data_IF_712216385222
#
_entry.id   IF_712216385222
#
_cell.length_a   1.000
_cell.length_b   1.000
_cell.length_c   1.000
_cell.angle_alpha   90.00
_cell.angle_beta   90.00
_cell.angle_gamma   90.00
#
_symmetry.space_group_name_H-M   'P 1'
#
loop_
_entity.id
_entity.type
_entity.pdbx_description
1 polymer ?
#
# COMPACT_ATOMS: atom_id res chain seq x y z
N UNK A 1 -14.60 22.02 0.31
CA UNK A 1 -16.57 22.13 0.89
C UNK A 1 -16.62 21.37 1.85
N UNK A 2 -16.60 21.92 2.60
CA UNK A 2 -17.31 22.15 4.34
C UNK A 2 -18.05 20.89 4.47
N UNK A 3 -18.97 20.77 4.12
CA UNK A 3 -20.17 19.28 3.45
C UNK A 3 -19.77 18.50 3.51
N UNK A 4 -18.59 18.29 2.36
CA UNK A 4 -17.83 17.34 1.75
C UNK A 4 -17.12 16.71 3.17
N UNK A 5 -16.12 17.92 3.31
CA UNK A 5 -15.15 17.49 4.87
C UNK A 5 -16.15 16.53 5.70
N UNK A 6 -17.22 17.44 6.29
CA UNK A 6 -18.01 16.63 7.25
C UNK A 6 -18.56 15.07 6.44
N UNK A 7 -18.98 15.01 5.74
CA UNK A 7 -18.97 13.70 4.94
C UNK A 7 -18.00 12.53 5.32
N UNK A 8 -17.06 13.12 4.73
CA UNK A 8 -15.62 12.17 4.59
C UNK A 8 -14.98 11.64 6.40
N UNK A 9 -15.48 13.00 7.43
CA UNK A 9 -14.80 12.84 8.89
C UNK A 9 -16.01 11.60 9.65
N UNK A 10 -17.37 11.51 8.91
CA UNK A 10 -18.56 10.86 9.58
C UNK A 10 -18.26 9.33 8.87
N UNK A 11 -17.65 9.26 7.99
CA UNK A 11 -17.24 8.24 7.31
C UNK A 11 -16.52 6.96 7.36
N UNK A 12 -15.27 8.32 7.69
CA UNK A 12 -14.29 7.49 8.20
C UNK A 12 -14.02 7.04 9.98
N UNK A 13 -15.00 7.73 10.90
CA UNK A 13 -15.50 7.86 11.91
C UNK A 13 -16.58 6.31 12.26
N UNK A 14 -16.59 5.63 11.30
CA UNK A 14 -17.61 4.91 11.48
C UNK A 14 -16.96 3.55 11.46
N UNK A 15 -16.77 2.57 13.07
CA UNK A 15 -16.26 1.77 12.74
C UNK A 15 -16.59 0.08 11.97
N UNK A 16 -17.99 0.08 11.40
CA UNK A 16 -18.78 -0.74 10.73
C UNK A 16 -18.23 -0.48 8.99
N UNK A 17 -17.32 0.60 8.68
CA UNK A 17 -16.91 0.63 7.51
C UNK A 17 -15.84 0.17 7.11
N UNK A 18 -15.13 -0.42 5.93
CA UNK A 18 -13.73 -0.17 5.85
C UNK A 18 -13.18 0.03 4.35
N UNK A 19 -12.16 0.34 4.42
CA UNK A 19 -11.63 1.41 2.81
C UNK A 19 -10.52 0.71 2.55
N UNK A 20 -10.28 0.81 1.40
CA UNK A 20 -8.58 0.13 0.39
C UNK A 20 -8.96 1.61 -0.52
N UNK A 21 -7.78 1.95 -1.20
CA UNK A 21 -7.58 2.99 -1.44
C UNK A 21 -6.28 2.39 -2.40
N UNK A 22 -6.39 2.06 -3.46
CA UNK A 22 -5.56 1.76 -4.41
C UNK A 22 -4.91 3.06 -5.43
N UNK A 23 -3.65 2.94 -5.54
CA UNK A 23 -2.76 3.86 -7.16
C UNK A 23 -3.06 4.91 -6.52
N UNK A 24 -4.38 5.74 -7.25
CA UNK A 24 -5.41 7.24 -7.34
C UNK A 24 -5.99 7.11 -5.96
N UNK A 25 -6.63 6.09 -5.56
CA UNK A 25 -7.41 6.05 -4.35
C UNK A 25 -6.38 6.04 -3.56
N UNK A 26 -5.10 5.90 -3.19
CA UNK A 26 -3.94 5.91 -2.30
C UNK A 26 -3.60 7.19 -2.15
N UNK A 27 -3.37 8.09 -3.18
CA UNK A 27 -3.10 9.51 -3.18
C UNK A 27 -4.08 9.96 -2.76
N UNK A 28 -5.66 10.09 -3.07
CA UNK A 28 -6.61 10.32 -2.48
C UNK A 28 -7.06 10.58 -1.09
N UNK A 29 -6.68 9.24 -0.30
CA UNK A 29 -6.81 8.83 0.80
C UNK A 29 -5.69 9.56 2.03
N UNK A 30 -4.31 9.54 1.39
CA UNK A 30 -3.75 10.47 1.78
C UNK A 30 -3.53 11.98 1.65
N UNK A 31 -4.10 12.47 0.96
CA UNK A 31 -4.48 13.71 0.97
C UNK A 31 -5.68 14.38 2.34
N UNK A 32 -6.29 12.95 2.51
CA UNK A 32 -7.94 13.13 3.35
C UNK A 32 -6.95 12.53 4.56
N UNK A 33 -5.68 12.37 4.62
CA UNK A 33 -5.58 11.55 5.91
C UNK A 33 -5.86 12.12 7.29
N UNK A 34 -6.27 14.20 7.18
CA UNK A 34 -6.41 14.52 8.43
C UNK A 34 -8.01 14.20 9.08
N UNK A 35 -8.58 13.72 8.21
CA UNK A 35 -10.31 13.08 8.42
C UNK A 35 -10.33 11.64 9.12
N UNK A 36 -8.89 11.16 8.90
CA UNK A 36 -9.52 9.39 9.22
C UNK A 36 -7.99 9.14 10.07
N UNK A 37 -9.00 8.77 11.26
CA UNK A 37 -8.48 8.50 12.67
C UNK A 37 -7.02 7.56 12.90
N UNK A 38 -6.12 7.95 13.16
CA UNK A 38 -4.47 7.13 13.16
C UNK A 38 -3.88 6.80 12.00
N UNK A 39 -4.25 8.10 10.65
CA UNK A 39 -3.94 8.59 9.63
C UNK A 39 -2.69 9.83 9.50
N UNK A 40 -2.63 10.10 10.79
CA UNK A 40 -1.89 11.79 11.11
C UNK A 40 -0.45 11.28 10.39
N UNK A 41 0.38 10.50 10.02
CA UNK A 41 1.32 10.58 9.92
C UNK A 41 2.08 9.68 8.70
N UNK A 42 0.66 9.75 7.95
CA UNK A 42 0.99 8.83 6.33
C UNK A 42 1.56 10.25 5.39
N UNK A 43 2.34 9.52 4.50
CA UNK A 43 3.00 10.35 3.89
C UNK A 43 2.08 10.91 2.43
N UNK A 44 2.62 11.85 1.93
CA UNK A 44 1.81 12.57 0.56
C UNK A 44 2.73 11.74 -0.51
N UNK A 45 2.40 11.25 -1.63
CA UNK A 45 2.57 10.79 -3.04
C UNK A 45 3.49 11.93 -3.74
N UNK A 46 4.33 11.52 -4.23
CA UNK A 46 5.31 12.08 -5.45
C UNK A 46 5.52 11.46 -6.66
N UNK A 47 5.81 12.27 -7.85
CA UNK A 47 6.86 11.92 -8.56
C UNK A 47 8.26 10.60 -8.31
N UNK A 48 7.75 9.44 -8.89
CA UNK A 48 8.71 8.63 -8.83
C UNK A 48 10.43 9.17 -9.34
N UNK A 49 11.17 8.52 -8.73
CA UNK A 49 12.24 8.86 -8.42
C UNK A 49 13.10 8.98 -9.85
N UNK A 50 12.71 8.05 -10.96
CA UNK A 50 12.76 7.37 -11.99
C UNK A 50 12.54 8.54 -13.26
N UNK A 51 11.34 9.19 -12.96
CA UNK A 51 10.91 10.11 -13.63
C UNK A 51 9.84 9.90 -14.35
N UNK A 52 9.96 8.35 -14.47
CA UNK A 52 8.82 7.79 -14.99
C UNK A 52 7.67 7.00 -14.81
N UNK A 53 6.70 7.16 -15.88
CA UNK A 53 5.67 6.03 -15.81
C UNK A 53 5.99 4.52 -15.10
N UNK A 54 6.08 3.68 -14.18
CA UNK A 54 6.48 2.71 -14.04
C UNK A 54 5.32 1.63 -14.30
N UNK A 55 5.43 0.38 -15.08
CA UNK A 55 4.33 0.04 -15.56
C UNK A 55 5.01 -1.55 -15.63
N UNK A 56 5.12 -2.73 -14.53
CA UNK A 56 5.54 -4.27 -14.62
C UNK A 56 4.89 -4.88 -13.37
N UNK A 57 5.30 -5.89 -12.97
CA UNK A 57 5.02 -7.06 -11.96
C UNK A 57 6.44 -6.93 -11.22
N UNK A 58 5.98 -6.76 -9.48
CA UNK A 58 7.00 -6.76 -9.09
C UNK A 58 6.35 -7.37 -8.10
N UNK A 59 7.40 -7.65 -6.75
CA UNK A 59 7.11 -8.60 -5.77
C UNK A 59 7.27 -7.26 -4.39
N UNK A 60 5.79 -7.66 -3.39
CA UNK A 60 5.94 -7.36 -1.77
C UNK A 60 5.77 -8.15 -1.16
N UNK A 61 6.70 -7.93 -0.19
CA UNK A 61 6.88 -8.74 1.67
C UNK A 61 5.40 -8.06 2.40
N UNK A 62 4.30 -8.64 3.00
CA UNK A 62 3.36 -8.37 3.52
C UNK A 62 4.03 -8.07 5.09
N UNK A 63 3.65 -7.16 5.82
CA UNK A 63 4.27 -7.01 6.83
C UNK A 63 3.36 -6.95 8.01
N UNK A 64 3.88 -6.95 9.26
CA UNK A 64 2.89 -7.22 10.57
C UNK A 64 2.10 -5.85 10.77
N UNK A 65 1.21 -6.02 10.83
CA UNK A 65 0.13 -4.56 11.07
C UNK A 65 -0.78 -4.73 11.57
N UNK A 66 -1.88 -3.46 11.85
CA UNK A 66 -3.25 -4.07 12.83
C UNK A 66 -3.84 -3.67 11.27
N UNK A 67 -3.66 -3.91 9.83
CA UNK A 67 -4.80 -3.70 8.63
C UNK A 67 -5.36 -5.32 8.93
N UNK A 68 -6.83 -4.97 8.88
CA UNK A 68 -7.73 -5.98 8.52
C UNK A 68 -7.63 -7.01 7.35
N UNK A 69 -7.02 -6.36 6.50
CA UNK A 69 -7.17 -6.67 4.77
C UNK A 69 -5.31 -7.60 4.84
N UNK A 70 -4.79 -7.46 5.75
CA UNK A 70 -3.59 -8.55 5.25
C UNK A 70 -3.58 -9.57 6.69
N UNK A 71 -4.27 -9.57 7.14
CA UNK A 71 -4.79 -10.39 8.37
C UNK A 71 -4.47 -12.17 7.99
N UNK A 72 -3.24 -13.06 9.12
CA UNK A 72 -2.75 -14.14 8.38
C UNK A 72 -1.39 -14.37 7.61
N UNK A 73 -1.93 -12.85 6.70
CA UNK A 73 -0.92 -12.83 5.39
C UNK A 73 0.98 -12.11 5.96
N UNK A 74 1.15 -12.24 6.82
CA UNK A 74 2.32 -11.37 7.73
C UNK A 74 4.19 -12.55 6.87
N UNK A 75 4.61 -12.20 6.18
CA UNK A 75 5.93 -12.54 5.35
C UNK A 75 5.00 -13.10 4.78
N UNK A 76 4.62 -13.27 3.89
CA UNK A 76 4.09 -13.58 2.51
C UNK A 76 4.41 -12.72 1.63
N UNK A 77 5.52 -13.26 0.44
CA UNK A 77 6.16 -12.41 -0.64
C UNK A 77 5.22 -12.99 -2.13
N UNK A 78 4.44 -11.96 -2.66
CA UNK A 78 3.66 -11.91 -3.04
C UNK A 78 3.51 -10.86 -4.32
N UNK A 79 3.77 -11.92 -6.03
CA UNK A 79 3.65 -10.51 -7.05
C UNK A 79 2.26 -9.72 -7.41
N UNK A 80 2.73 -8.50 -7.93
CA UNK A 80 2.03 -7.29 -7.88
C UNK A 80 2.00 -6.61 -8.84
N UNK A 81 0.97 -5.81 -9.62
CA UNK A 81 1.34 -5.05 -10.72
C UNK A 81 1.53 -3.72 -10.17
N UNK A 82 2.55 -3.41 -10.41
CA UNK A 82 2.24 -1.38 -10.36
C UNK A 82 2.51 -0.73 -11.90
N UNK A 83 1.55 0.57 -11.64
CA UNK A 83 1.23 0.98 -12.69
C UNK A 83 0.89 2.87 -12.46
N UNK A 84 1.94 3.58 -12.25
CA UNK A 84 2.12 5.07 -11.49
C UNK A 84 3.42 5.34 -11.96
N UNK A 85 3.26 7.17 -12.37
CA UNK A 85 4.18 8.06 -12.54
C UNK A 85 4.84 8.83 -10.92
N UNK A 86 3.68 8.87 -10.15
CA UNK A 86 3.45 9.42 -8.62
C UNK A 86 3.31 8.53 -7.68
N UNK A 87 3.94 7.75 -7.77
CA UNK A 87 4.01 6.82 -6.26
C UNK A 87 5.12 6.72 -5.10
N UNK A 88 5.78 7.17 -5.15
CA UNK A 88 7.00 7.73 -4.29
C UNK A 88 6.20 8.41 -2.80
N UNK A 89 6.57 7.77 -1.69
CA UNK A 89 5.82 8.20 -0.68
C UNK A 89 7.28 8.92 -0.16
N UNK A 90 6.73 10.45 0.26
CA UNK A 90 7.29 11.35 1.03
C UNK A 90 7.22 11.70 2.15
N UNK A 91 7.70 11.24 3.06
CA UNK A 91 7.32 11.30 4.54
C UNK A 91 8.54 11.81 5.03
N UNK A 92 8.17 12.27 6.47
CA UNK A 92 9.17 13.28 7.37
C UNK A 92 9.77 12.21 8.01
N UNK A 93 11.58 12.30 8.81
CA UNK A 93 11.97 11.39 9.47
C UNK A 93 10.98 11.24 10.49
N UNK A 94 10.09 11.83 11.16
CA UNK A 94 9.80 11.72 12.26
C UNK A 94 8.64 10.88 12.34
N UNK A 95 7.69 10.96 11.16
CA UNK A 95 6.60 10.20 10.92
C UNK A 95 7.21 9.10 10.71
N UNK A 96 8.31 8.62 9.93
CA UNK A 96 8.51 7.13 9.40
C UNK A 96 9.01 6.49 10.89
N UNK A 97 9.44 7.11 11.93
CA UNK A 97 9.84 6.58 13.45
C UNK A 97 8.56 6.35 14.02
N UNK A 98 7.25 7.12 13.85
CA UNK A 98 5.69 6.85 14.56
C UNK A 98 5.25 5.30 13.27
N UNK A 99 5.04 5.69 12.15
CA UNK A 99 5.16 4.39 11.42
C UNK A 99 5.65 3.37 11.72
N UNK A 100 6.97 3.14 11.98
CA UNK A 100 7.77 1.96 12.36
C UNK A 100 7.06 1.46 13.39
N UNK A 101 7.04 2.26 14.57
CA UNK A 101 6.97 2.17 15.94
C UNK A 101 5.63 1.42 15.95
N UNK A 102 4.60 2.38 15.33
CA UNK A 102 3.14 1.62 15.51
C UNK A 102 2.72 0.59 14.78
N UNK A 103 3.75 0.19 13.37
CA UNK A 103 3.36 -1.11 12.45
C UNK A 103 3.02 -1.04 11.53
N UNK A 104 2.74 0.80 10.85
CA UNK A 104 1.42 0.61 10.20
C UNK A 104 1.86 0.80 8.80
N UNK A 105 3.06 0.21 8.25
CA UNK A 105 3.52 -0.25 7.10
C UNK A 105 3.03 -1.98 6.26
N UNK A 106 2.46 -1.63 5.70
CA UNK A 106 1.49 -3.18 5.57
C UNK A 106 2.01 -4.31 4.55
N UNK A 107 2.71 -3.37 3.43
CA UNK A 107 3.40 -3.98 2.45
C UNK A 107 4.52 -3.18 2.07
N UNK A 108 5.44 -3.95 1.86
CA UNK A 108 7.35 -3.14 1.17
C UNK A 108 7.12 -3.70 -0.05
N UNK A 109 8.06 -3.29 -0.60
CA UNK A 109 8.65 -4.07 -2.11
C UNK A 109 9.60 -4.98 -1.85
N UNK A 110 9.79 -6.33 -2.49
CA UNK A 110 10.78 -7.11 -2.20
C UNK A 110 11.29 -7.01 -3.03
N UNK A 111 13.04 -7.48 -2.65
CA UNK A 111 13.64 -8.03 -3.62
C UNK A 111 13.83 -9.83 -4.24
N UNK A 112 14.44 -10.23 -4.92
CA UNK A 112 14.46 -11.62 -5.27
C UNK A 112 14.63 -12.22 -4.03
N UNK A 113 15.24 -12.09 -2.77
CA UNK A 113 15.16 -12.81 -1.84
C UNK A 113 14.06 -12.69 -1.30
N UNK A 114 12.97 -12.16 -1.03
CA UNK A 114 11.61 -11.49 -0.96
C UNK A 114 12.14 -10.87 0.87
N UNK A 115 12.94 -9.93 0.73
CA UNK A 115 13.20 -8.94 1.59
C UNK A 115 13.01 -7.40 1.24
N UNK A 116 12.33 -6.81 2.04
CA UNK A 116 12.19 -5.19 1.92
C UNK A 116 13.26 -4.75 1.11
N UNK A 117 13.11 -3.79 0.32
CA UNK A 117 14.30 -3.20 -0.59
C UNK A 117 13.59 -1.59 -0.95
N UNK A 118 14.93 -0.54 -0.88
CA UNK A 118 14.66 0.53 -1.48
C UNK A 118 15.17 0.32 -3.33
N UNK A 119 15.84 -0.29 -3.53
CA UNK A 119 16.51 -0.35 -4.85
C UNK A 119 15.83 -0.91 -5.98
N UNK A 120 15.89 0.40 -6.67
CA UNK A 120 15.08 0.13 -8.06
C UNK A 120 15.86 -1.25 -8.91
N UNK A 121 15.08 -2.17 -9.75
CA UNK A 121 13.89 -1.91 -9.94
C UNK A 121 12.94 -2.55 -9.38
N UNK A 122 13.02 -3.00 -7.99
CA UNK A 122 12.33 -4.12 -7.15
C UNK A 122 11.65 -2.75 -6.61
N UNK A 123 12.34 -1.61 -5.81
CA UNK A 123 11.00 -0.59 -5.40
C UNK A 123 11.13 0.39 -7.01
N UNK A 124 10.04 0.49 -7.41
CA UNK A 124 9.68 0.99 -8.56
C UNK A 124 9.79 2.63 -8.52
N UNK A 125 9.32 3.04 -7.49
CA UNK A 125 9.00 4.23 -7.54
C UNK A 125 9.52 4.87 -6.07
N UNK A 126 10.74 4.37 -5.46
CA UNK A 126 11.89 4.95 -4.89
C UNK A 126 11.66 5.53 -3.00
N UNK A 127 10.32 4.65 -3.22
CA UNK A 127 9.82 5.05 -1.63
C UNK A 127 10.74 4.43 -0.32
N UNK A 128 10.53 5.67 1.06
CA UNK A 128 11.77 4.85 1.71
C UNK A 128 11.02 4.03 2.58
N UNK A 129 12.26 2.79 3.18
CA UNK A 129 12.30 1.64 3.66
C UNK A 129 11.21 0.45 2.70
N UNK A 130 11.65 0.96 1.22
CA UNK A 130 10.36 0.20 0.09
C UNK A 130 8.76 0.22 0.33
N UNK A 131 8.49 1.02 1.45
CA UNK A 131 6.99 1.87 1.36
C UNK A 131 6.01 1.56 0.03
N UNK A 132 5.17 0.75 -0.22
CA UNK A 132 4.04 0.58 -0.51
C UNK A 132 2.53 0.45 -0.51
N UNK A 133 2.60 -0.20 0.86
CA UNK A 133 1.29 0.43 1.49
C UNK A 133 1.31 0.71 3.31
N UNK A 134 0.18 0.88 3.91
CA UNK A 134 -0.10 1.66 4.94
C UNK A 134 -1.32 1.59 5.53
N UNK A 135 -1.47 1.32 6.47
CA UNK A 135 -2.79 0.96 7.63
C UNK A 135 -2.94 2.42 8.26
N UNK A 136 -4.13 2.95 8.77
CA UNK A 136 -4.52 3.46 10.09
C UNK A 136 -4.45 2.59 11.02
N UNK A 137 -4.14 3.58 12.55
CA UNK A 137 -4.22 2.67 13.80
C UNK A 137 -4.97 1.20 14.00
N UNK A 138 -6.50 2.09 13.69
CA UNK A 138 -7.53 0.38 13.94
C UNK A 138 -7.53 -0.32 12.76
N UNK A 139 -7.27 -0.68 12.21
CA UNK A 139 -6.71 -1.11 10.59
C UNK A 139 -7.67 -0.99 9.79
N UNK A 140 -8.63 -0.22 9.78
CA UNK A 140 -9.96 -0.37 9.05
C UNK A 140 -10.39 0.57 7.99
N UNK A 141 -8.60 1.16 7.25
CA UNK A 141 -8.07 1.99 6.33
C UNK A 141 -6.52 1.72 5.63
N UNK A 142 -6.56 1.36 4.77
CA UNK A 142 -5.61 0.88 4.26
C UNK A 142 -5.26 1.21 2.74
N UNK A 143 -4.62 1.86 2.35
CA UNK A 143 -3.53 2.54 1.23
C UNK A 143 -2.44 2.19 0.87
N UNK A 144 -2.70 1.53 -0.98
CA UNK A 144 -1.80 1.13 -1.24
C UNK A 144 -1.35 1.58 -2.94
N UNK A 145 0.15 1.72 -2.91
CA UNK A 145 0.01 2.02 -4.81
C UNK A 145 0.01 0.68 -5.35
N UNK A 146 0.75 -0.35 -5.30
CA UNK A 146 0.44 -1.36 -6.09
C UNK A 146 -1.46 -1.90 -6.36
N UNK A 147 -1.38 -2.57 -7.68
CA UNK A 147 -2.48 -2.94 -7.77
C UNK A 147 -3.49 -4.35 -7.79
N UNK A 148 -3.86 -4.59 -6.19
CA UNK A 148 -4.11 -6.19 -6.12
C UNK A 148 -5.58 -6.51 -7.74
N UNK A 149 -5.91 -5.82 -7.37
CA UNK A 149 -6.94 -5.99 -8.49
C UNK A 149 -7.16 -6.13 -9.72
N UNK A 150 -5.80 -6.07 -10.36
CA UNK A 150 -5.18 -6.39 -11.64
C UNK A 150 -4.59 -8.09 -11.48
N UNK A 151 -4.26 -8.46 -10.43
CA UNK A 151 -3.76 -10.05 -10.35
C UNK A 151 -4.44 -10.76 -9.57
N UNK A 152 -5.94 -10.69 -9.25
CA UNK A 152 -6.59 -11.40 -8.88
C UNK A 152 -6.92 -13.00 -9.36
N UNK A 153 -6.71 -13.23 -10.29
CA UNK A 153 -6.76 -14.62 -11.15
C UNK A 153 -5.58 -14.83 -11.55
N UNK A 154 -5.32 -16.42 -11.15
CA UNK A 154 -3.97 -17.13 -11.19
C UNK A 154 -3.43 -16.48 -13.01
N UNK A 155 -4.41 -16.53 -13.83
CA UNK A 155 -4.10 -16.54 -15.05
C UNK A 155 -3.97 -15.46 -15.45
N UNK A 156 -3.66 -14.08 -14.70
CA UNK A 156 -3.36 -12.78 -14.94
C UNK A 156 -1.98 -12.75 -15.23
N UNK A 157 -1.17 -13.79 -14.14
CA UNK A 157 0.72 -13.82 -14.31
C UNK A 157 0.75 -14.73 -15.02
N UNK A 158 2.45 -14.52 -15.85
CA UNK A 158 2.96 -15.04 -16.75
C UNK A 158 3.53 -16.22 -16.48
N UNK A 159 3.46 -16.40 -15.17
CA UNK A 159 4.01 -17.76 -14.60
C UNK A 159 3.29 -17.72 -13.17
N UNK A 160 3.03 -18.87 -12.71
CA UNK A 160 2.28 -19.12 -11.37
C UNK A 160 2.68 -20.22 -10.88
N UNK A 161 3.17 -20.11 -9.21
CA UNK A 161 3.18 -21.65 -8.81
C UNK A 161 1.74 -22.59 -9.36
N UNK A 162 2.18 -23.76 -8.99
CA UNK A 162 1.68 -25.56 -9.52
C UNK A 162 0.35 -25.38 -8.12
N UNK A 163 0.96 -25.02 -7.12
CA UNK A 163 -0.19 -25.15 -6.07
C UNK A 163 -1.48 -23.80 -5.92
N UNK A 164 -1.45 -22.79 -7.30
CA UNK A 164 -2.07 -21.56 -6.84
C UNK A 164 -3.34 -22.26 -7.43
N UNK A 165 -4.40 -22.02 -7.59
CA UNK A 165 -5.85 -22.54 -8.16
C UNK A 165 -6.34 -21.48 -9.45
N UNK A 166 -7.31 -21.06 -8.85
CA UNK A 166 -8.15 -19.87 -9.82
C UNK A 166 -7.90 -18.71 -9.74
N UNK A 167 -7.93 -18.61 -7.94
CA UNK A 167 -7.16 -17.59 -7.37
C UNK A 167 -6.33 -17.14 -7.37
N UNK A 168 -5.64 -15.74 -7.47
CA UNK A 168 -4.61 -15.91 -6.55
C UNK A 168 -3.93 -15.27 -4.77
N UNK A 169 -3.41 -14.89 -4.62
CA UNK A 169 -3.19 -14.93 -2.90
C UNK A 169 -3.89 -13.42 -3.03
N UNK A 170 -4.21 -12.47 -4.24
CA UNK A 170 -5.10 -11.41 -3.77
C UNK A 170 -6.71 -11.51 -3.47
N UNK A 171 -6.99 -12.52 -3.17
CA UNK A 171 -8.71 -12.85 -2.88
C UNK A 171 -8.70 -13.07 -1.62
#
# INVERSE_FOLDING_TARGET
DLKLRQQFGEFFHNEDVFTLGVCNGCQTLSLLSSLIPGAEHWPKFKRNISEKFESRLIQVVVNESPSIFFNDMEGAVIPIPVAHGEGRAEVSEENIKELIKSNLSTISYADDRGLGTEHYPANPNGSPLGMGGLTNQSGTVNIMMPHPERAFLTDQFSWSPDDWEEYSPWV
#
